data_IF_027386491072
#
_entry.id   IF_027386491072
#
_cell.length_a   1.000
_cell.length_b   1.000
_cell.length_c   1.000
_cell.angle_alpha   90.00
_cell.angle_beta   90.00
_cell.angle_gamma   90.00
#
_symmetry.space_group_name_H-M   'P 1'
#
loop_
_entity.id
_entity.type
_entity.pdbx_description
1 polymer ?
#
# COMPACT_ATOMS: atom_id res chain seq x y z
N UNK A 1 -1.23 22.31 2.02
CA UNK A 1 -1.62 21.94 0.26
C UNK A 1 -0.30 20.01 0.71
N UNK A 2 0.71 20.35 0.51
CA UNK A 2 1.13 19.17 0.85
C UNK A 2 0.69 17.75 1.41
N UNK A 3 0.47 18.31 2.98
CA UNK A 3 -0.13 17.19 3.94
C UNK A 3 -1.29 16.76 3.00
N UNK A 4 -2.47 17.32 2.24
CA UNK A 4 -3.63 16.48 1.72
C UNK A 4 -3.05 15.84 0.42
N UNK A 5 -1.87 16.29 -0.10
CA UNK A 5 -1.24 15.52 -1.39
C UNK A 5 -0.84 14.00 -1.14
N UNK A 6 0.36 14.15 0.36
CA UNK A 6 0.59 13.00 0.70
C UNK A 6 -0.63 12.21 1.19
N UNK A 7 -1.87 12.44 1.75
CA UNK A 7 -2.71 11.70 2.27
C UNK A 7 -3.70 11.25 0.91
N UNK A 8 -3.79 12.15 0.05
CA UNK A 8 -4.30 11.26 -1.22
C UNK A 8 -3.35 10.50 -2.21
N UNK A 9 -2.34 10.61 -1.92
CA UNK A 9 -1.48 9.09 -2.38
C UNK A 9 -1.22 8.04 -1.69
N UNK A 10 -1.11 8.17 -0.35
CA UNK A 10 -1.72 7.25 1.10
C UNK A 10 -2.84 5.89 0.24
N UNK A 11 -4.19 7.29 0.14
CA UNK A 11 -5.10 6.70 -0.25
C UNK A 11 -5.38 5.63 -1.25
N UNK A 12 -4.35 6.29 -2.36
CA UNK A 12 -4.65 5.89 -3.75
C UNK A 12 -3.80 4.21 -3.69
N UNK A 13 -2.36 4.05 -3.06
CA UNK A 13 -1.43 3.27 -2.67
C UNK A 13 -2.41 2.15 -2.00
N UNK A 14 -3.04 2.53 -0.84
CA UNK A 14 -3.82 1.73 -0.06
C UNK A 14 -4.86 0.63 -1.09
N UNK A 15 -5.68 1.64 -2.03
CA UNK A 15 -6.50 0.99 -2.57
C UNK A 15 -5.88 0.10 -3.55
N UNK A 16 -5.01 0.89 -4.32
CA UNK A 16 -4.22 -0.19 -5.13
C UNK A 16 -3.84 -1.92 -4.43
N UNK A 17 -3.15 -1.70 -3.45
CA UNK A 17 -3.31 -3.33 -3.02
C UNK A 17 -4.25 -3.91 -2.39
N UNK A 18 -5.52 -3.39 -2.13
CA UNK A 18 -6.25 -3.98 -1.73
C UNK A 18 -7.30 -4.72 -2.88
N UNK A 19 -6.92 -4.27 -4.24
CA UNK A 19 -7.33 -4.49 -5.50
C UNK A 19 -6.34 -5.51 -5.86
N UNK A 20 -4.96 -6.00 -5.83
CA UNK A 20 -4.01 -6.66 -5.84
C UNK A 20 -4.54 -8.05 -4.85
N UNK A 21 -4.49 -8.13 -3.70
CA UNK A 21 -5.18 -8.70 -3.14
C UNK A 21 -6.55 -9.79 -3.32
N UNK A 22 -7.31 -8.93 -3.65
CA UNK A 22 -8.74 -9.22 -3.81
C UNK A 22 -8.41 -9.70 -5.65
N UNK A 23 -7.41 -9.47 -6.17
CA UNK A 23 -7.02 -10.00 -7.76
C UNK A 23 -6.44 -11.85 -7.50
N UNK A 24 -5.40 -11.18 -6.43
CA UNK A 24 -4.79 -12.66 -5.60
C UNK A 24 -5.60 -13.65 -5.16
N UNK A 25 -6.61 -13.47 -4.47
CA UNK A 25 -7.43 -14.33 -3.79
C UNK A 25 -8.48 -15.00 -4.74
N UNK A 26 -8.71 -13.99 -6.03
CA UNK A 26 -9.60 -14.92 -6.80
C UNK A 26 -8.92 -15.89 -7.98
N UNK A 27 -7.69 -15.39 -8.15
CA UNK A 27 -6.48 -16.21 -9.23
C UNK A 27 -6.27 -17.66 -8.80
N UNK A 28 -6.44 -17.65 -6.93
CA UNK A 28 -5.91 -18.40 -5.98
C UNK A 28 -4.56 -18.21 -5.99
N UNK A 29 -3.77 -16.93 -6.19
CA UNK A 29 -2.40 -16.84 -6.44
C UNK A 29 -2.19 -16.54 -5.10
N UNK A 30 -1.39 -17.41 -3.93
CA UNK A 30 -0.92 -17.13 -2.71
C UNK A 30 0.54 -16.35 -3.04
N UNK A 31 0.99 -16.55 -3.80
CA UNK A 31 2.66 -15.39 -3.90
C UNK A 31 1.95 -14.19 -4.12
N UNK A 32 1.37 -13.55 -5.22
CA UNK A 32 0.93 -12.43 -5.37
C UNK A 32 0.19 -11.86 -4.03
N UNK A 33 -0.17 -12.81 -3.96
CA UNK A 33 -1.22 -11.87 -2.44
C UNK A 33 -0.36 -11.72 -1.46
N UNK A 34 0.50 -12.73 -0.82
CA UNK A 34 2.00 -12.25 -0.10
C UNK A 34 2.85 -11.33 -0.56
N UNK A 35 3.13 -10.79 -2.04
CA UNK A 35 3.72 -9.73 -2.59
C UNK A 35 3.12 -8.23 -2.04
N UNK A 36 1.74 -8.61 -2.16
CA UNK A 36 0.78 -7.42 -2.19
C UNK A 36 0.61 -6.61 -1.10
N UNK A 37 0.46 -7.77 -0.32
CA UNK A 37 0.65 -7.37 1.24
C UNK A 37 1.94 -6.58 2.03
N UNK A 38 2.97 -7.60 1.39
CA UNK A 38 4.65 -6.86 1.64
C UNK A 38 4.66 -5.17 1.25
N UNK A 39 4.44 -5.81 -0.17
CA UNK A 39 4.57 -4.02 -0.40
C UNK A 39 3.67 -2.80 0.03
N UNK A 40 2.57 -3.04 0.79
CA UNK A 40 1.69 -2.22 1.56
C UNK A 40 2.43 -1.65 2.92
N UNK A 41 3.05 -2.42 3.43
CA UNK A 41 3.52 -2.48 4.67
C UNK A 41 4.71 -1.58 4.89
N UNK A 42 6.11 -1.99 3.62
CA UNK A 42 7.12 -1.08 3.04
C UNK A 42 6.21 -0.03 2.80
N UNK A 43 5.50 0.81 1.97
CA UNK A 43 5.01 1.67 1.56
C UNK A 43 4.19 2.49 2.46
N UNK A 44 3.93 2.01 3.73
CA UNK A 44 3.10 2.47 4.78
C UNK A 44 4.50 2.66 5.95
N UNK A 45 5.72 2.04 6.14
CA UNK A 45 6.41 2.48 6.89
C UNK A 45 7.12 3.38 5.71
N UNK A 46 7.39 3.26 4.99
CA UNK A 46 8.38 4.54 4.02
C UNK A 46 7.33 5.96 4.50
N UNK A 47 6.08 6.13 4.77
CA UNK A 47 5.54 7.07 4.83
C UNK A 47 5.65 7.64 6.50
N UNK A 48 5.26 7.03 6.86
CA UNK A 48 5.36 6.72 8.51
C UNK A 48 6.98 7.82 8.85
N UNK A 49 8.29 6.77 8.23
CA UNK A 49 9.26 7.40 8.50
C UNK A 49 9.19 8.78 7.92
N UNK A 50 8.52 9.26 6.44
CA UNK A 50 8.36 10.67 6.44
C UNK A 50 7.88 11.75 6.97
N UNK A 51 6.97 11.19 7.88
CA UNK A 51 6.32 12.08 8.44
C UNK A 51 6.49 12.64 9.83
N UNK A 52 7.49 10.99 10.50
CA UNK A 52 7.76 11.28 11.83
C UNK A 52 9.21 11.90 11.47
N UNK A 53 9.85 12.26 10.47
CA UNK A 53 11.13 13.24 10.24
C UNK A 53 12.12 12.85 10.22
N UNK A 54 12.38 11.32 10.01
CA UNK A 54 13.28 10.24 10.05
C UNK A 54 13.89 10.31 8.60
#
# INVERSE_FOLDING_TARGET
MELLTHLGVLIMKLFNAFKDILEAAITNDGTQLGASIVNIIESSVDMVNRFLGN
#
